data_IF_804733090118
#
_entry.id   IF_804733090118
#
_cell.length_a   1.000
_cell.length_b   1.000
_cell.length_c   1.000
_cell.angle_alpha   90.00
_cell.angle_beta   90.00
_cell.angle_gamma   90.00
#
_symmetry.space_group_name_H-M   'P 1'
#
loop_
_entity.id
_entity.type
_entity.pdbx_description
1 polymer ?
#
# COMPACT_ATOMS: atom_id res chain seq x y z
N UNK A 1 1.56 2.31 -3.13
CA UNK A 1 1.02 2.71 -1.77
C UNK A 1 -0.42 2.31 -1.85
N UNK A 2 -1.45 2.34 -2.76
CA UNK A 2 -2.80 1.89 -2.42
C UNK A 2 -2.58 0.46 -1.74
N UNK A 3 -1.54 -0.57 -2.86
CA UNK A 3 -1.74 -1.66 -2.45
C UNK A 3 -1.31 -2.28 -0.83
N UNK A 4 -0.19 -1.77 -0.46
CA UNK A 4 -0.13 -1.74 0.85
C UNK A 4 -0.81 -1.35 1.64
N UNK A 5 -1.53 0.30 1.43
CA UNK A 5 -3.01 0.25 2.61
C UNK A 5 -3.49 -0.15 2.52
N UNK A 6 -3.99 -1.19 1.43
CA UNK A 6 -5.09 -2.06 1.38
C UNK A 6 -4.98 -3.17 2.62
N UNK A 7 -3.81 -3.43 2.78
CA UNK A 7 -3.26 -4.54 3.56
C UNK A 7 -3.14 -4.17 4.76
N UNK A 8 -2.86 -2.64 5.29
CA UNK A 8 -2.44 -2.16 6.63
C UNK A 8 -4.00 -1.20 7.05
N UNK A 9 -5.01 -1.74 5.95
CA UNK A 9 -6.37 -1.15 6.55
C UNK A 9 -6.62 0.09 7.01
N UNK A 10 -5.37 1.51 6.77
CA UNK A 10 -5.32 2.59 7.78
C UNK A 10 -6.20 3.49 7.00
N UNK A 11 -7.62 3.87 6.95
CA UNK A 11 -8.57 4.79 6.71
C UNK A 11 -8.53 6.18 6.43
N UNK A 12 -7.74 6.74 7.05
CA UNK A 12 -7.06 8.19 6.78
C UNK A 12 -5.92 7.95 5.63
N UNK A 13 -4.88 6.75 5.51
CA UNK A 13 -4.26 6.56 4.32
C UNK A 13 -4.83 6.35 3.19
N UNK A 14 -6.09 5.65 3.21
CA UNK A 14 -6.95 5.03 1.82
C UNK A 14 -7.33 6.10 1.43
N UNK A 15 -7.74 7.01 2.17
CA UNK A 15 -8.84 8.62 1.71
C UNK A 15 -7.01 9.25 1.26
N UNK A 16 -6.00 9.40 1.91
CA UNK A 16 -5.16 10.40 1.17
C UNK A 16 -4.44 9.76 -0.17
N UNK A 17 -4.29 8.54 0.03
CA UNK A 17 -3.72 7.43 -1.41
C UNK A 17 -4.58 7.87 -2.14
N UNK A 18 -5.96 7.21 -2.35
CA UNK A 18 -6.68 7.08 -3.47
C UNK A 18 -7.09 8.92 -4.17
N UNK A 19 -6.93 9.93 -2.82
CA UNK A 19 -7.33 11.25 -3.61
C UNK A 19 -5.55 11.93 -4.34
N UNK A 20 -4.83 11.22 -3.65
CA UNK A 20 -3.42 11.58 -4.99
C UNK A 20 -2.83 10.44 -5.69
N UNK A 21 -3.87 9.19 -5.87
CA UNK A 21 -3.94 8.25 -7.41
C UNK A 21 -4.60 9.19 -8.20
N UNK A 22 -5.68 9.32 -8.14
CA UNK A 22 -6.57 10.17 -9.01
C UNK A 22 -6.18 11.55 -9.38
N UNK A 23 -5.53 12.39 -8.80
CA UNK A 23 -4.63 13.20 -9.21
C UNK A 23 -3.60 12.99 -10.27
N UNK A 24 -3.06 11.90 -9.81
CA UNK A 24 -1.77 11.72 -10.52
C UNK A 24 -2.12 10.46 -11.86
N UNK A 25 -3.60 10.49 -12.42
CA UNK A 25 -4.12 9.85 -13.63
C UNK A 25 -4.61 8.28 -13.01
N UNK A 26 -4.76 7.74 -12.27
CA UNK A 26 -5.29 6.59 -11.51
C UNK A 26 -6.88 6.69 -11.76
N UNK A 27 -7.16 5.51 -12.25
CA UNK A 27 -9.00 5.73 -12.91
C UNK A 27 -9.82 5.23 -11.24
N UNK A 28 -10.69 5.90 -10.96
CA UNK A 28 -11.50 5.81 -10.01
C UNK A 28 -11.85 4.28 -9.81
N UNK A 29 -12.25 3.57 -10.64
CA UNK A 29 -12.68 2.23 -10.27
C UNK A 29 -11.17 1.54 -10.31
N UNK A 30 -10.03 1.68 -10.98
CA UNK A 30 -9.15 1.11 -10.13
C UNK A 30 -8.34 1.66 -9.15
N UNK A 31 -8.79 2.48 -8.22
CA UNK A 31 -8.53 2.87 -6.99
C UNK A 31 -9.52 2.19 -5.98
N UNK A 32 -10.23 2.17 -6.20
CA UNK A 32 -11.26 1.47 -5.93
C UNK A 32 -10.72 -0.33 -5.70
N UNK A 33 -10.48 -0.81 -6.71
CA UNK A 33 -10.36 -1.86 -6.73
C UNK A 33 -8.93 -2.27 -6.11
N UNK A 34 -7.67 -1.47 -5.63
CA UNK A 34 -6.57 -1.55 -5.65
C UNK A 34 -6.55 -1.64 -3.75
N UNK A 35 -7.88 -0.72 -3.29
CA UNK A 35 -8.46 -0.73 -1.78
C UNK A 35 -8.94 -1.75 -1.81
N UNK A 36 -9.24 -2.72 -2.23
CA UNK A 36 -9.89 -4.21 -2.18
C UNK A 36 -9.73 -4.91 -1.96
N UNK A 37 -8.01 -4.67 -2.10
CA UNK A 37 -6.90 -5.89 -2.84
C UNK A 37 -6.78 -6.46 -3.85
N UNK A 38 -7.87 -6.11 -4.86
CA UNK A 38 -7.92 -6.57 -6.33
C UNK A 38 -6.84 -5.81 -6.82
N UNK A 39 -6.02 -6.53 -8.27
CA UNK A 39 -5.32 -6.22 -9.23
C UNK A 39 -5.71 -6.76 -10.16
N UNK A 40 -6.81 -6.91 -10.48
CA UNK A 40 -7.49 -6.94 -11.64
C UNK A 40 -7.29 -5.86 -12.78
N UNK A 41 -7.62 -5.02 -12.00
CA UNK A 41 -7.45 -3.51 -13.32
C UNK A 41 -6.32 -3.04 -13.35
N UNK A 42 -4.96 -3.67 -12.81
CA UNK A 42 -4.25 -2.97 -12.65
C UNK A 42 -3.23 -2.85 -14.00
N UNK A 43 -2.28 -2.03 -14.81
CA UNK A 43 -1.80 -2.37 -16.16
C UNK A 43 -0.81 -3.72 -16.09
N UNK A 44 -0.43 -3.80 -17.10
CA UNK A 44 0.19 -5.21 -17.17
C UNK A 44 1.49 -4.48 -16.61
N UNK A 45 2.12 -3.64 -16.90
CA UNK A 45 3.52 -2.82 -16.72
C UNK A 45 3.60 -2.69 -15.35
N UNK A 46 2.51 -2.67 -14.71
CA UNK A 46 2.58 -2.37 -13.15
C UNK A 46 2.23 -3.43 -12.66
N UNK A 47 1.57 -4.14 -12.82
CA UNK A 47 1.43 -5.80 -11.99
C UNK A 47 2.83 -6.26 -11.19
N UNK A 48 3.39 -6.07 -11.73
CA UNK A 48 4.62 -7.12 -10.93
C UNK A 48 4.89 -6.54 -9.63
N UNK A 49 4.85 -5.18 -9.97
CA UNK A 49 5.17 -4.07 -9.06
C UNK A 49 4.19 -4.34 -8.08
N UNK A 50 3.06 -3.92 -8.21
CA UNK A 50 1.48 -3.91 -7.07
C UNK A 50 2.03 -5.41 -6.58
N UNK A 51 2.26 -6.49 -7.07
CA UNK A 51 2.19 -7.83 -6.65
C UNK A 51 3.22 -8.14 -5.64
N UNK A 52 4.47 -7.40 -5.75
CA UNK A 52 5.38 -7.39 -4.87
C UNK A 52 5.29 -6.36 -3.85
N UNK A 53 4.26 -5.52 -3.94
CA UNK A 53 4.03 -4.32 -2.86
C UNK A 53 2.91 -4.59 -1.80
N UNK A 54 1.99 -5.75 -2.40
CA UNK A 54 0.84 -6.42 -1.31
C UNK A 54 1.42 -7.83 -0.39
N UNK A 55 2.50 -8.50 -1.19
CA UNK A 55 2.95 -9.53 -0.60
C UNK A 55 4.04 -9.11 0.67
N UNK A 56 4.66 -7.45 0.11
CA UNK A 56 5.74 -7.65 1.10
C UNK A 56 4.75 -6.68 2.06
N UNK A 57 3.67 -6.39 1.90
CA UNK A 57 2.86 -5.97 3.32
C UNK A 57 2.25 -7.22 3.65
N UNK A 58 1.78 -8.00 3.09
CA UNK A 58 1.34 -9.14 4.02
C UNK A 58 2.21 -9.96 4.59
N UNK A 59 3.78 -9.78 4.42
CA UNK A 59 4.71 -10.62 4.21
C UNK A 59 4.92 -9.67 6.16
N UNK A 60 4.51 -8.82 6.22
CA UNK A 60 5.15 -7.83 7.34
C UNK A 60 6.41 -7.29 7.04
N UNK A 61 6.91 -6.92 5.51
CA UNK A 61 7.99 -6.37 5.09
C UNK A 61 9.02 -7.29 5.20
N UNK A 62 8.70 -8.49 4.75
CA UNK A 62 9.57 -9.89 5.08
C UNK A 62 9.31 -10.46 3.51
N UNK A 63 9.89 -9.98 2.38
CA UNK A 63 9.63 -10.39 1.01
C UNK A 63 10.39 -11.94 0.68
N UNK A 64 9.80 -12.53 0.49
CA UNK A 64 10.51 -13.95 -0.39
C UNK A 64 11.84 -13.53 -0.84
N UNK A 65 12.64 -14.16 -1.14
CA UNK A 65 13.89 -13.83 -2.23
C UNK A 65 13.69 -14.08 -3.62
N UNK A 66 12.73 -15.12 -3.43
CA UNK A 66 12.26 -15.02 -5.33
C UNK A 66 11.56 -13.83 -5.75
N UNK A 67 10.54 -13.20 -5.10
CA UNK A 67 10.08 -12.06 -5.28
C UNK A 67 10.52 -10.97 -5.57
N UNK A 68 11.96 -10.97 -4.48
CA UNK A 68 12.74 -10.06 -4.82
C UNK A 68 13.24 -9.87 -5.92
N UNK A 69 14.24 -11.17 -6.21
CA UNK A 69 14.82 -11.47 -7.77
C UNK A 69 13.95 -11.69 -9.04
N UNK A 70 12.65 -11.52 -8.51
CA UNK A 70 11.62 -11.36 -9.86
C UNK A 70 11.30 -9.87 -9.89
N UNK A 71 11.52 -8.95 -9.56
CA UNK A 71 11.06 -7.48 -9.02
C UNK A 71 12.54 -7.20 -9.93
N UNK A 72 13.83 -7.03 -9.18
CA UNK A 72 14.91 -7.13 -9.90
C UNK A 72 14.88 -6.96 -11.22
N UNK A 73 14.85 -7.91 -12.29
CA UNK A 73 14.30 -9.18 -13.49
C UNK A 73 13.58 -7.90 -14.16
N UNK A 74 12.54 -7.75 -13.65
CA UNK A 74 11.53 -6.79 -14.15
C UNK A 74 11.93 -5.64 -14.23
N UNK A 75 12.39 -4.53 -13.19
CA UNK A 75 12.83 -3.14 -13.15
C UNK A 75 13.99 -2.99 -13.07
N UNK A 76 14.79 -3.51 -12.89
CA UNK A 76 16.52 -3.22 -12.61
C UNK A 76 16.57 -2.72 -10.90
N UNK A 77 17.85 -2.86 -10.23
CA UNK A 77 18.74 -2.63 -8.76
C UNK A 77 18.22 -1.02 -8.59
N UNK A 78 18.26 -0.28 -9.24
CA UNK A 78 17.88 1.30 -8.67
C UNK A 78 16.30 1.04 -8.23
N UNK A 79 15.43 0.95 -9.42
CA UNK A 79 14.08 1.13 -9.15
C UNK A 79 13.43 0.50 -8.34
N UNK A 80 14.19 -0.95 -7.63
CA UNK A 80 13.86 -1.83 -7.02
C UNK A 80 14.02 -0.96 -5.83
N UNK A 81 15.24 -0.45 -5.10
CA UNK A 81 15.69 0.60 -3.78
C UNK A 81 14.56 1.76 -3.89
N UNK A 82 14.29 2.45 -4.95
CA UNK A 82 13.24 3.51 -4.93
C UNK A 82 11.51 2.43 -4.42
N UNK A 83 11.36 1.56 -4.71
CA UNK A 83 9.98 1.14 -4.29
C UNK A 83 10.44 0.45 -3.44
N UNK A 84 10.97 -0.16 -2.56
CA UNK A 84 11.19 -1.09 -1.49
C UNK A 84 11.26 0.71 -0.20
N UNK A 85 11.86 1.81 -0.83
CA UNK A 85 12.05 2.81 0.07
C UNK A 85 10.57 3.50 0.04
N UNK A 86 10.02 3.51 -1.02
CA UNK A 86 8.33 4.13 -1.01
C UNK A 86 7.70 2.97 0.09
N UNK A 87 8.03 1.90 -0.25
CA UNK A 87 6.95 0.90 0.77
C UNK A 87 7.19 0.99 2.24
N UNK A 88 8.66 1.30 2.67
CA UNK A 88 8.97 1.46 3.87
C UNK A 88 8.00 2.82 4.65
N UNK A 89 7.86 4.02 3.63
CA UNK A 89 7.57 5.30 4.11
C UNK A 89 6.04 4.77 4.14
N UNK A 90 5.12 4.33 3.12
CA UNK A 90 3.84 4.05 3.17
C UNK A 90 3.47 2.83 4.76
N UNK A 91 4.31 2.22 4.98
CA UNK A 91 3.89 1.39 6.01
C UNK A 91 4.08 2.24 7.53
N UNK A 92 5.22 3.09 7.50
CA UNK A 92 5.24 3.79 8.73
C UNK A 92 3.76 4.99 8.85
N UNK A 93 3.39 5.64 7.69
CA UNK A 93 2.21 6.34 7.62
C UNK A 93 0.97 5.45 7.79
N UNK A 94 0.77 4.17 7.82
CA UNK A 94 -0.27 3.47 7.65
C UNK A 94 -0.41 3.04 9.65
N UNK A 95 0.54 2.53 9.77
CA UNK A 95 0.34 2.28 10.86
C UNK A 95 0.98 3.55 12.26
N UNK A 96 1.26 4.53 11.79
CA UNK A 96 1.34 5.50 12.61
C UNK A 96 -0.41 6.21 12.15
N UNK A 97 -1.39 6.14 11.15
CA UNK A 97 -2.57 6.29 11.05
C UNK A 97 -3.49 5.34 12.05
N UNK A 98 -3.45 3.85 11.74
CA UNK A 98 -3.85 2.94 12.87
C UNK A 98 -3.61 3.04 14.12
N UNK A 99 -2.27 3.80 14.85
CA UNK A 99 -2.05 3.90 15.88
C UNK A 99 -2.67 5.16 16.82
N UNK A 100 -2.90 6.42 15.74
CA UNK A 100 -3.89 7.29 16.02
C UNK A 100 -5.33 7.40 16.04
N UNK A 101 -5.71 5.91 15.21
CA UNK A 101 -7.55 5.45 15.63
C UNK A 101 -7.52 5.05 16.41
N UNK A 102 -6.93 4.21 17.30
CA UNK A 102 -6.69 3.41 18.11
C UNK A 102 -6.63 3.97 19.23
N UNK A 103 -5.96 5.10 19.37
CA UNK A 103 -5.96 6.37 20.44
C UNK A 103 -6.98 7.35 20.82
N UNK A 104 -7.45 7.81 19.03
CA UNK A 104 -8.80 8.19 19.27
C UNK A 104 -9.92 7.56 20.08
N UNK A 105 -10.39 6.29 19.93
CA UNK A 105 -10.97 5.27 20.48
C UNK A 105 -11.13 5.21 21.60
N UNK A 106 -10.00 5.20 22.24
CA UNK A 106 -9.64 4.72 23.43
C UNK A 106 -10.13 6.08 24.50
N UNK A 107 -9.57 7.21 24.01
CA UNK A 107 -9.78 8.81 24.53
C UNK A 107 -11.28 8.77 24.53
N UNK A 108 -11.99 8.45 23.45
CA UNK A 108 -13.26 9.09 23.23
C UNK A 108 -14.09 7.80 23.36
N UNK A 109 -13.57 6.78 24.61
CA UNK A 109 -14.48 5.63 24.91
C UNK A 109 -15.40 4.89 24.07
N UNK A 110 -14.75 4.83 22.59
CA UNK A 110 -15.18 4.37 21.22
C UNK A 110 -16.45 5.13 20.88
N UNK A 111 -16.04 6.58 21.25
CA UNK A 111 -16.84 7.23 20.00
C UNK A 111 -16.73 7.86 18.57
N UNK A 112 -14.91 7.65 19.12
CA UNK A 112 -14.23 8.12 17.65
C UNK A 112 -12.77 6.89 17.07
N UNK A 113 -12.51 7.31 15.87
CA UNK A 113 -11.78 5.98 16.00
C UNK A 113 -12.61 4.85 15.81
N UNK A 114 -11.45 3.71 15.32
CA UNK A 114 -11.70 2.38 15.36
C UNK A 114 -10.70 2.01 16.73
#
# INVERSE_FOLDING_TARGET
MLAVTAVYGCRYCSYFHAKRGLKSGVDSEEAVALLAGSLEMCPTEEAIALLYAQHWAESNANPDTEAVERLERAYGAEKVKAINLALRMVRIGNLAGNLWDYFLYRLSRGKWGN
#
